data_IF_349764463157
#
_entry.id   IF_349764463157
#
_cell.length_a   1.000
_cell.length_b   1.000
_cell.length_c   1.000
_cell.angle_alpha   90.00
_cell.angle_beta   90.00
_cell.angle_gamma   90.00
#
_symmetry.space_group_name_H-M   'P 1'
#
loop_
_entity.id
_entity.type
_entity.pdbx_description
1 polymer ?
#
# COMPACT_ATOMS: atom_id res chain seq x y z
N UNK A 1 4.94 -56.37 -35.74
CA UNK A 1 5.34 -55.76 -37.14
C UNK A 1 6.25 -54.79 -37.16
N UNK A 2 7.74 -54.34 -37.21
CA UNK A 2 8.40 -55.23 -38.47
C UNK A 2 9.24 -54.27 -39.08
N UNK A 3 10.65 -54.38 -38.55
CA UNK A 3 11.71 -53.74 -39.45
C UNK A 3 11.96 -52.23 -39.04
N UNK A 4 13.33 -51.38 -39.17
CA UNK A 4 14.62 -51.56 -40.13
C UNK A 4 15.76 -50.84 -38.55
N UNK A 5 16.78 -51.93 -38.80
CA UNK A 5 18.40 -51.68 -39.30
C UNK A 5 19.00 -50.51 -39.47
N UNK A 6 20.49 -50.78 -38.85
CA UNK A 6 21.77 -50.14 -39.40
C UNK A 6 21.63 -48.58 -39.09
N UNK A 7 23.05 -48.20 -39.10
CA UNK A 7 24.43 -48.62 -38.67
C UNK A 7 25.49 -47.64 -39.62
N UNK A 8 26.63 -47.49 -39.32
CA UNK A 8 27.67 -46.73 -39.54
C UNK A 8 27.65 -44.90 -39.30
N UNK A 9 28.41 -44.36 -39.66
CA UNK A 9 30.51 -44.30 -39.30
C UNK A 9 30.97 -42.80 -39.88
N UNK A 10 31.58 -42.58 -38.97
CA UNK A 10 32.47 -41.62 -39.39
C UNK A 10 32.37 -39.93 -40.24
N UNK A 11 32.75 -39.05 -39.63
CA UNK A 11 34.07 -38.17 -40.04
C UNK A 11 33.94 -36.98 -39.23
N UNK A 12 35.04 -36.39 -39.02
CA UNK A 12 36.85 -35.85 -39.11
C UNK A 12 36.57 -35.13 -39.96
N UNK A 13 37.32 -33.63 -39.84
CA UNK A 13 37.52 -32.98 -40.21
C UNK A 13 37.04 -31.26 -40.05
N UNK A 14 37.97 -30.05 -39.68
CA UNK A 14 38.91 -29.65 -39.69
C UNK A 14 38.78 -28.36 -40.57
N UNK A 15 39.50 -27.67 -39.75
CA UNK A 15 40.16 -25.99 -40.44
C UNK A 15 40.06 -25.55 -40.83
N UNK A 16 38.98 -24.12 -41.15
CA UNK A 16 39.77 -22.87 -41.50
C UNK A 16 39.34 -21.91 -41.15
N UNK A 17 39.89 -20.79 -39.96
CA UNK A 17 41.28 -19.63 -40.94
C UNK A 17 40.25 -19.55 -42.07
N UNK A 18 39.65 -17.82 -41.47
CA UNK A 18 39.21 -16.44 -42.26
C UNK A 18 39.45 -15.81 -41.68
N UNK A 19 40.15 -14.99 -41.58
CA UNK A 19 40.35 -13.66 -40.85
C UNK A 19 39.59 -12.36 -41.94
N UNK A 20 38.50 -12.11 -41.91
CA UNK A 20 38.27 -10.92 -42.73
C UNK A 20 37.28 -9.64 -41.76
N UNK A 21 38.41 -8.59 -41.37
CA UNK A 21 37.74 -7.35 -40.83
C UNK A 21 36.54 -6.63 -42.01
N UNK A 22 35.60 -6.65 -40.82
CA UNK A 22 34.46 -5.96 -41.19
C UNK A 22 33.81 -4.98 -40.48
N UNK A 23 33.97 -4.06 -40.18
CA UNK A 23 33.35 -2.79 -39.51
C UNK A 23 31.41 -2.85 -39.45
N UNK A 24 30.69 -3.52 -38.06
CA UNK A 24 29.34 -3.22 -38.18
C UNK A 24 28.66 -3.30 -36.68
N UNK A 25 28.30 -1.75 -36.20
CA UNK A 25 27.42 -2.02 -35.09
C UNK A 25 26.76 -3.29 -34.92
N UNK A 26 26.76 -3.55 -33.45
CA UNK A 26 25.01 -4.35 -33.53
C UNK A 26 24.92 -5.43 -32.45
N UNK A 27 26.04 -5.32 -31.37
CA UNK A 27 26.11 -6.30 -30.36
C UNK A 27 24.86 -5.90 -29.48
N UNK A 28 23.52 -6.82 -29.88
CA UNK A 28 22.24 -7.15 -28.75
C UNK A 28 22.90 -7.86 -27.48
N UNK A 29 23.89 -7.96 -26.64
CA UNK A 29 24.09 -8.95 -25.63
C UNK A 29 22.89 -9.08 -24.48
N UNK A 30 21.74 -9.54 -24.95
CA UNK A 30 21.19 -10.05 -24.21
C UNK A 30 21.09 -10.85 -22.56
N UNK A 31 22.22 -10.77 -22.15
CA UNK A 31 23.31 -10.79 -20.85
C UNK A 31 23.38 -8.88 -19.96
N UNK A 32 21.75 -8.76 -19.81
CA UNK A 32 22.03 -7.43 -18.70
C UNK A 32 20.06 -7.32 -17.73
N UNK A 33 19.95 -8.15 -17.92
CA UNK A 33 18.21 -8.07 -17.39
C UNK A 33 18.13 -9.07 -16.12
N UNK A 34 18.54 -8.58 -15.26
CA UNK A 34 18.55 -9.60 -13.95
C UNK A 34 18.62 -8.53 -12.81
N UNK A 35 19.06 -7.76 -12.78
CA UNK A 35 19.20 -6.72 -11.71
C UNK A 35 18.86 -4.91 -12.06
N UNK A 36 17.23 -4.47 -12.54
CA UNK A 36 16.96 -3.40 -12.21
C UNK A 36 14.90 -3.46 -12.20
N UNK A 37 15.41 -3.64 -10.63
CA UNK A 37 13.50 -3.59 -10.48
C UNK A 37 13.47 -3.41 -9.04
N UNK A 38 14.20 -2.84 -7.80
CA UNK A 38 14.18 -2.48 -7.04
C UNK A 38 15.05 -0.85 -6.21
N UNK A 39 14.50 -0.29 -7.61
CA UNK A 39 14.88 1.31 -7.20
C UNK A 39 14.03 2.09 -8.12
N UNK A 40 12.86 2.77 -7.42
CA UNK A 40 12.15 3.59 -7.92
C UNK A 40 10.82 3.36 -6.69
N UNK A 41 11.20 3.97 -5.98
CA UNK A 41 10.57 4.59 -4.55
C UNK A 41 11.11 6.00 -4.53
N UNK A 42 10.84 6.56 -5.19
CA UNK A 42 11.23 7.72 -4.74
C UNK A 42 11.30 8.45 -3.42
N UNK A 43 11.94 8.50 -2.91
CA UNK A 43 12.49 8.54 -1.15
C UNK A 43 12.26 10.50 -1.77
N UNK A 44 10.97 10.91 -2.42
CA UNK A 44 10.77 12.24 -2.03
C UNK A 44 10.36 12.67 -0.25
N UNK A 45 12.33 12.24 0.27
CA UNK A 45 11.90 13.86 1.54
C UNK A 45 11.11 14.85 1.48
N UNK A 46 9.78 14.54 1.51
CA UNK A 46 9.06 15.45 1.27
C UNK A 46 9.02 16.58 2.37
N UNK A 47 9.64 17.81 2.06
CA UNK A 47 10.15 19.26 3.14
C UNK A 47 9.00 18.81 4.30
N UNK A 48 9.14 19.20 5.78
CA UNK A 48 8.53 18.95 6.99
C UNK A 48 7.61 20.44 6.70
N UNK A 49 6.35 20.24 5.70
CA UNK A 49 5.76 20.68 6.14
C UNK A 49 4.81 20.34 7.45
N UNK A 50 4.44 21.23 8.60
CA UNK A 50 4.59 21.11 9.48
C UNK A 50 2.93 20.93 9.89
N UNK A 51 2.24 19.79 9.46
CA UNK A 51 0.84 19.92 9.54
C UNK A 51 0.48 20.27 11.17
N UNK A 52 -0.23 21.52 11.20
CA UNK A 52 -0.37 22.61 12.28
C UNK A 52 -1.63 21.39 13.29
N UNK A 53 -1.68 21.49 14.41
CA UNK A 53 -2.34 21.21 15.37
C UNK A 53 -3.79 21.26 14.86
N UNK A 54 -4.90 20.90 14.47
CA UNK A 54 -6.33 21.22 14.22
C UNK A 54 -7.18 20.76 15.24
N UNK A 55 -8.33 20.73 14.54
CA UNK A 55 -9.91 20.44 16.15
C UNK A 55 -9.81 18.90 15.81
N UNK A 56 -9.79 18.57 16.92
CA UNK A 56 -10.35 17.08 17.45
C UNK A 56 -12.22 16.98 17.58
N UNK A 57 -12.37 15.80 18.19
CA UNK A 57 -13.62 15.87 18.34
C UNK A 57 -13.74 16.52 19.56
N UNK A 58 -15.10 16.49 19.73
CA UNK A 58 -15.84 17.36 21.23
C UNK A 58 -16.31 15.95 21.64
N UNK A 59 -16.26 14.90 21.10
CA UNK A 59 -17.03 13.49 21.39
C UNK A 59 -16.32 12.14 22.17
N UNK A 60 -16.20 12.24 23.45
CA UNK A 60 -15.24 11.43 24.54
C UNK A 60 -15.22 9.74 24.03
N UNK A 61 -16.43 9.53 23.43
CA UNK A 61 -16.43 7.94 22.89
C UNK A 61 -15.84 7.79 21.54
N UNK A 62 -15.87 8.80 20.93
CA UNK A 62 -15.24 9.13 19.21
C UNK A 62 -13.84 9.19 19.58
N UNK A 63 -13.21 9.79 20.17
CA UNK A 63 -12.10 10.11 20.47
C UNK A 63 -11.17 8.62 20.68
N UNK A 64 -11.75 8.10 21.77
CA UNK A 64 -11.53 6.81 22.77
C UNK A 64 -11.54 6.23 21.82
N UNK A 65 -12.09 6.23 20.48
CA UNK A 65 -12.68 4.84 19.52
C UNK A 65 -10.91 5.01 18.36
N UNK A 66 -10.70 6.58 18.55
CA UNK A 66 -9.78 7.02 17.61
C UNK A 66 -8.23 6.83 18.46
N UNK A 67 -8.15 6.98 19.06
CA UNK A 67 -7.17 6.72 20.32
C UNK A 67 -6.89 4.85 20.14
N UNK A 68 -7.88 4.25 20.36
CA UNK A 68 -8.23 3.00 20.11
C UNK A 68 -7.45 2.25 18.93
N UNK A 69 -8.10 2.96 17.91
CA UNK A 69 -7.86 2.50 16.61
C UNK A 69 -5.88 2.68 16.40
N UNK A 70 -5.61 3.74 16.17
CA UNK A 70 -4.33 4.44 16.52
C UNK A 70 -3.70 3.00 17.64
N UNK A 71 -3.76 3.07 18.65
CA UNK A 71 -3.37 2.32 19.34
C UNK A 71 -2.95 0.51 18.15
N UNK A 72 -3.90 0.28 18.23
CA UNK A 72 -3.89 -1.19 17.20
C UNK A 72 -3.36 -1.01 15.85
N UNK A 73 -2.89 0.04 15.10
CA UNK A 73 -2.17 0.21 13.90
C UNK A 73 -0.87 0.15 14.70
N UNK A 74 -0.42 0.80 16.19
CA UNK A 74 1.14 0.78 16.20
C UNK A 74 1.47 -0.48 16.97
N UNK A 75 0.29 -1.60 17.42
CA UNK A 75 0.89 -2.72 17.52
C UNK A 75 0.79 -3.97 16.27
N UNK A 76 0.83 -3.07 15.39
CA UNK A 76 0.41 -4.37 13.58
C UNK A 76 -0.65 -5.07 14.15
N UNK A 77 -1.92 -4.88 14.89
CA UNK A 77 -2.99 -5.42 15.10
C UNK A 77 -4.19 -5.53 13.84
N UNK A 78 -3.27 -5.57 12.17
CA UNK A 78 -4.69 -5.38 11.40
C UNK A 78 -5.91 -5.85 11.50
N UNK A 79 -6.07 -7.77 11.77
CA UNK A 79 -7.30 -7.89 11.71
C UNK A 79 -8.33 -7.69 12.69
N UNK A 80 -7.37 -6.98 13.93
CA UNK A 80 -8.25 -6.31 15.00
C UNK A 80 -9.51 -5.16 14.47
N UNK A 81 -7.88 -4.52 13.97
CA UNK A 81 -8.26 -2.77 13.21
C UNK A 81 -9.57 -2.97 12.37
N UNK A 82 -9.30 -4.36 11.24
CA UNK A 82 -10.19 -4.34 10.12
C UNK A 82 -11.87 -4.63 11.03
N UNK A 83 -11.63 -5.68 11.69
CA UNK A 83 -13.01 -6.05 12.45
C UNK A 83 -13.77 -5.03 13.40
N UNK A 84 -12.96 -3.77 13.60
CA UNK A 84 -13.29 -2.59 14.75
C UNK A 84 -13.38 -1.41 13.74
N UNK A 85 -12.80 -1.32 12.30
CA UNK A 85 -12.84 0.09 12.09
C UNK A 85 -14.22 0.19 10.81
N UNK A 86 -14.20 -1.44 10.16
CA UNK A 86 -15.45 -1.18 9.05
C UNK A 86 -16.72 -1.28 10.09
N UNK A 87 -17.68 -0.88 8.71
CA UNK A 87 -18.88 -0.45 9.14
C UNK A 87 -19.98 -1.96 9.11
N UNK A 88 -20.60 -2.48 10.32
CA UNK A 88 -21.20 -3.16 10.77
C UNK A 88 -22.24 -3.99 9.04
N UNK A 89 -22.49 -3.35 8.39
CA UNK A 89 -23.01 -3.43 7.06
C UNK A 89 -22.33 -4.74 6.23
N UNK A 90 -20.80 -4.47 6.62
CA UNK A 90 -19.85 -4.91 5.79
C UNK A 90 -19.68 -6.61 5.81
N UNK A 91 -19.62 -7.22 4.75
CA UNK A 91 -20.01 -9.36 5.10
C UNK A 91 -18.40 -9.20 5.50
N UNK A 92 -17.92 -10.21 6.40
CA UNK A 92 -17.04 -10.91 6.89
C UNK A 92 -16.01 -11.25 5.85
N UNK A 93 -16.38 -11.53 4.50
CA UNK A 93 -15.49 -11.95 3.67
C UNK A 93 -14.42 -10.74 3.23
N UNK A 94 -15.41 -9.66 3.11
CA UNK A 94 -15.17 -8.32 2.29
C UNK A 94 -14.16 -7.52 3.98
N UNK A 95 -14.55 -7.87 5.01
CA UNK A 95 -13.40 -7.75 6.24
C UNK A 95 -12.01 -8.49 6.28
N UNK A 96 -12.63 -9.31 5.62
CA UNK A 96 -11.15 -10.51 5.67
C UNK A 96 -10.20 -10.10 4.48
N UNK A 97 -10.70 -9.57 3.66
CA UNK A 97 -10.34 -9.04 2.14
C UNK A 97 -9.70 -7.58 2.37
N UNK A 98 -10.13 -6.99 3.42
CA UNK A 98 -9.73 -5.71 3.64
C UNK A 98 -8.34 -5.69 4.24
N UNK A 99 -8.76 -6.54 5.75
CA UNK A 99 -7.67 -7.08 6.51
C UNK A 99 -6.14 -7.92 5.46
N UNK A 100 -6.33 -8.62 4.54
CA UNK A 100 -5.40 -9.23 3.67
C UNK A 100 -5.14 -8.10 2.69
N UNK A 101 -5.53 -7.47 2.24
CA UNK A 101 -5.11 -6.32 1.43
C UNK A 101 -3.84 -5.33 2.35
N UNK A 102 -4.38 -4.85 3.31
CA UNK A 102 -3.62 -4.54 4.49
C UNK A 102 -2.11 -4.93 4.73
N UNK A 103 -2.58 -6.54 4.74
CA UNK A 103 -1.40 -7.18 4.79
C UNK A 103 0.02 -7.72 4.08
N UNK A 104 -0.57 -7.84 2.89
CA UNK A 104 -0.12 -7.90 1.80
C UNK A 104 0.76 -6.63 0.88
N UNK A 105 0.08 -5.45 1.12
CA UNK A 105 0.89 -3.91 0.79
C UNK A 105 0.80 -3.43 1.97
N UNK A 106 2.96 -3.32 2.59
CA UNK A 106 3.21 -2.77 3.50
C UNK A 106 2.72 -1.50 3.29
N UNK A 107 2.72 -0.48 2.46
CA UNK A 107 2.96 0.75 2.13
C UNK A 107 1.60 1.15 2.20
N UNK A 108 0.76 0.39 2.03
CA UNK A 108 -0.73 0.79 2.33
C UNK A 108 -1.22 0.77 3.72
N UNK A 109 -0.47 0.22 4.46
CA UNK A 109 -0.99 0.01 6.03
C UNK A 109 -0.10 0.73 6.45
N UNK A 110 0.88 1.39 6.48
CA UNK A 110 1.68 3.05 6.97
C UNK A 110 0.84 3.79 6.87
N UNK A 111 0.16 4.12 5.31
CA UNK A 111 -0.66 5.08 5.54
C UNK A 111 -1.76 4.93 6.22
N UNK A 112 -2.21 3.85 6.25
CA UNK A 112 -3.66 3.71 6.91
C UNK A 112 -3.68 4.03 8.52
N UNK A 113 -2.20 3.49 8.62
CA UNK A 113 -2.03 4.04 10.00
C UNK A 113 -1.44 5.48 10.58
N UNK A 114 -0.72 6.09 9.41
CA UNK A 114 -0.21 7.11 9.76
C UNK A 114 -1.52 8.22 9.65
N UNK A 115 -2.75 7.71 8.98
CA UNK A 115 -4.33 8.72 8.74
C UNK A 115 -4.64 8.73 9.89
N UNK A 116 -4.77 7.46 10.91
CA UNK A 116 -5.73 7.02 11.86
C UNK A 116 -4.72 7.82 12.87
N UNK A 117 -3.42 7.73 13.31
CA UNK A 117 -2.83 8.86 14.12
C UNK A 117 -3.12 10.32 13.89
N UNK A 118 -2.88 10.89 12.67
CA UNK A 118 -3.54 12.35 12.49
C UNK A 118 -4.90 12.65 12.97
N UNK A 119 -5.83 11.54 12.82
CA UNK A 119 -7.52 12.10 13.17
C UNK A 119 -6.85 11.99 14.65
N UNK A 120 -6.55 10.72 15.31
CA UNK A 120 -6.61 10.76 16.47
C UNK A 120 -6.10 11.75 17.30
N UNK A 121 -4.86 12.37 16.94
CA UNK A 121 -3.97 13.16 17.19
C UNK A 121 -4.68 15.12 16.85
N UNK A 122 -6.10 15.10 16.07
CA UNK A 122 -6.24 16.45 15.32
C UNK A 122 -4.73 16.84 14.83
N UNK A 123 -4.06 16.69 14.02
CA UNK A 123 -2.76 16.92 13.25
C UNK A 123 -3.24 17.38 11.86
N UNK A 124 -3.15 18.13 11.44
CA UNK A 124 -3.35 18.12 10.18
C UNK A 124 -5.07 18.03 9.80
N UNK A 125 -5.96 17.87 10.82
CA UNK A 125 -7.16 18.39 10.52
C UNK A 125 -7.51 19.52 10.18
N UNK A 126 -8.24 20.07 9.35
CA UNK A 126 -8.41 21.38 8.63
C UNK A 126 -10.21 21.42 9.46
N UNK A 127 -10.92 20.76 9.33
CA UNK A 127 -12.53 20.70 9.61
C UNK A 127 -12.81 19.40 9.97
N UNK A 128 -13.81 19.54 10.95
CA UNK A 128 -14.78 18.37 11.33
C UNK A 128 -16.22 18.56 11.12
N UNK A 129 -17.19 17.88 10.58
CA UNK A 129 -18.36 18.47 9.63
C UNK A 129 -19.46 17.20 10.75
N UNK A 130 -20.52 17.07 10.66
CA UNK A 130 -21.39 16.76 11.27
C UNK A 130 -21.99 16.79 12.80
N UNK A 131 -22.75 16.26 13.52
CA UNK A 131 -23.30 16.40 14.81
C UNK A 131 -21.91 15.89 15.72
N UNK A 132 -21.09 15.53 15.52
CA UNK A 132 -20.16 14.60 16.42
C UNK A 132 -20.61 13.47 17.32
N UNK A 133 -22.23 13.27 17.18
CA UNK A 133 -23.11 12.17 18.17
C UNK A 133 -23.23 11.32 17.42
N UNK A 134 -23.65 11.45 16.18
CA UNK A 134 -24.10 10.47 14.92
C UNK A 134 -23.43 9.96 14.26
N UNK A 135 -22.61 10.98 13.47
CA UNK A 135 -21.82 11.12 12.22
C UNK A 135 -20.27 12.32 12.52
N UNK A 136 -19.71 11.56 12.13
CA UNK A 136 -18.70 12.71 11.96
C UNK A 136 -17.14 12.73 11.15
N UNK A 137 -17.23 13.72 10.16
CA UNK A 137 -16.72 13.61 9.05
C UNK A 137 -15.40 14.71 9.18
N UNK A 138 -14.10 13.57 8.63
CA UNK A 138 -12.87 14.49 9.25
C UNK A 138 -12.17 14.66 7.65
N UNK A 139 -11.94 16.39 7.34
CA UNK A 139 -11.12 16.74 6.47
C UNK A 139 -9.71 17.22 6.79
N UNK A 140 -8.62 16.55 6.41
CA UNK A 140 -7.40 16.25 6.83
C UNK A 140 -5.93 16.44 5.79
N UNK A 141 -5.38 17.21 5.75
CA UNK A 141 -3.91 17.18 4.99
C UNK A 141 -3.20 15.87 5.09
N UNK A 142 -2.93 14.68 4.47
CA UNK A 142 -1.75 14.00 4.24
C UNK A 142 -0.50 14.85 5.16
N UNK A 143 0.35 14.10 5.36
CA UNK A 143 2.03 14.47 5.26
C UNK A 143 2.48 13.93 4.08
N UNK A 144 2.82 15.19 3.38
CA UNK A 144 3.74 15.45 2.49
C UNK A 144 2.61 15.83 1.01
N UNK A 145 1.31 15.67 1.18
CA UNK A 145 0.50 16.00 0.55
C UNK A 145 -0.63 17.27 0.40
N UNK A 146 -0.03 18.05 1.27
CA UNK A 146 -0.56 19.67 1.48
C UNK A 146 -1.74 20.17 0.93
N UNK A 147 -1.57 19.60 -0.35
CA UNK A 147 -2.71 20.06 -1.44
C UNK A 147 -3.82 19.17 -1.65
N UNK A 148 -3.49 17.96 -0.91
CA UNK A 148 -4.76 16.84 -0.93
C UNK A 148 -5.64 16.75 0.18
N UNK A 149 -6.66 17.48 0.30
CA UNK A 149 -7.85 17.33 1.43
C UNK A 149 -8.67 15.64 1.47
N UNK A 150 -8.05 14.94 2.27
CA UNK A 150 -8.58 13.76 2.70
C UNK A 150 -10.23 13.86 3.11
N UNK A 151 -11.17 12.77 3.41
CA UNK A 151 -12.08 12.65 4.38
C UNK A 151 -12.40 11.65 4.27
N UNK A 152 -12.75 11.31 5.56
CA UNK A 152 -12.88 9.93 5.99
C UNK A 152 -14.38 10.47 7.30
N UNK A 153 -15.22 9.42 7.09
CA UNK A 153 -16.40 9.86 7.52
C UNK A 153 -16.80 9.02 8.77
N UNK A 154 -16.88 8.73 10.31
CA UNK A 154 -17.13 7.80 11.21
C UNK A 154 -18.60 7.77 11.23
N UNK A 155 -19.09 7.36 11.86
CA UNK A 155 -20.48 7.04 12.18
C UNK A 155 -20.88 6.00 12.94
N UNK A 156 -21.51 6.58 14.12
CA UNK A 156 -22.07 6.34 15.34
C UNK A 156 -23.11 4.84 15.20
N UNK A 157 -22.83 3.27 15.44
CA UNK A 157 -24.14 2.37 15.18
C UNK A 157 -24.15 1.96 16.41
N UNK A 158 -25.44 2.41 16.99
CA UNK A 158 -26.03 1.81 18.46
C UNK A 158 -24.83 2.13 19.50
N UNK A 159 -23.57 3.56 19.52
CA UNK A 159 -22.87 3.51 20.17
C UNK A 159 -21.48 3.10 19.76
N UNK A 160 -21.31 2.36 18.72
CA UNK A 160 -20.34 1.95 18.76
C UNK A 160 -19.87 2.40 16.94
N UNK A 161 -18.56 3.33 17.05
CA UNK A 161 -18.22 4.32 16.04
C UNK A 161 -17.56 3.32 15.18
N UNK A 162 -18.07 3.57 13.86
CA UNK A 162 -17.36 2.77 12.36
C UNK A 162 -16.89 3.76 11.54
N UNK A 163 -15.81 3.70 10.99
CA UNK A 163 -15.59 4.24 9.15
C UNK A 163 -16.87 3.82 8.41
N UNK A 164 -17.28 4.84 7.63
CA UNK A 164 -17.90 4.97 6.78
C UNK A 164 -17.41 5.44 5.35
N UNK A 165 -17.66 4.28 4.09
CA UNK A 165 -16.65 4.67 2.86
C UNK A 165 -16.20 3.47 2.32
#
# INVERSE_FOLDING_TARGET
>A
MGKKRAGDRAAKGGSSLGDTKASGRGGTNVDALAEAGRDQIDQQALPPGRLEQGPRTINPALQAKLDYWASLCEQHKIAEFAVSFVAPDVSPEDVEAFSTGMQTDPVRWQQMAAEMQLIALGVGVTKIFGDQQTSAEYHFCMPGHEFIERQVVFRCYNGDWRAEG
#
